data_IF_709558574500
#
_entry.id   IF_709558574500
#
_cell.length_a   1.000
_cell.length_b   1.000
_cell.length_c   1.000
_cell.angle_alpha   90.00
_cell.angle_beta   90.00
_cell.angle_gamma   90.00
#
_symmetry.space_group_name_H-M   'P 1'
#
loop_
_entity.id
_entity.type
_entity.pdbx_description
1 polymer ?
#
# COMPACT_ATOMS: atom_id res chain seq x y z
N UNK A 1 -13.47 18.12 14.75
CA UNK A 1 -12.19 16.70 14.68
C UNK A 1 -13.28 15.90 15.11
N UNK A 2 -12.67 15.00 14.00
CA UNK A 2 -13.70 13.71 14.36
C UNK A 2 -12.28 12.29 14.30
N UNK A 3 -12.18 11.74 15.26
CA UNK A 3 -11.37 10.48 15.34
C UNK A 3 -11.84 9.29 14.08
N UNK A 4 -11.34 8.86 13.48
CA UNK A 4 -10.88 8.01 12.18
C UNK A 4 -11.32 6.73 12.84
N UNK A 5 -12.13 5.99 13.02
CA UNK A 5 -11.43 4.43 13.09
C UNK A 5 -10.83 3.38 11.93
N UNK A 6 -9.76 3.21 12.04
CA UNK A 6 -9.40 1.90 10.85
C UNK A 6 -10.09 0.90 10.95
N UNK A 7 -10.73 0.73 9.77
CA UNK A 7 -11.83 -0.41 9.63
C UNK A 7 -11.04 -1.72 9.31
N UNK A 8 -10.55 -2.92 10.34
CA UNK A 8 -9.41 -4.00 9.98
C UNK A 8 -10.18 -5.36 9.04
N UNK A 9 -11.58 -5.06 8.31
CA UNK A 9 -11.95 -5.68 7.68
C UNK A 9 -12.89 -5.21 6.30
N UNK A 10 -11.89 -4.33 6.44
CA UNK A 10 -12.51 -3.39 4.32
C UNK A 10 -12.09 -4.19 3.42
N UNK A 11 -12.31 -4.54 2.10
CA UNK A 11 -12.34 -5.51 1.77
C UNK A 11 -12.12 -4.43 0.20
N UNK A 12 -10.95 -5.15 -0.69
CA UNK A 12 -11.11 -4.29 -2.36
C UNK A 12 -12.27 -3.94 -2.91
N UNK A 13 -13.33 -4.49 -2.89
CA UNK A 13 -14.33 -4.21 -3.34
C UNK A 13 -14.98 -2.71 -2.72
N UNK A 14 -14.70 -2.59 -2.00
CA UNK A 14 -15.23 -0.81 -0.81
C UNK A 14 -14.30 0.20 -0.81
N UNK A 15 -13.52 -0.16 -1.74
CA UNK A 15 -12.23 0.93 -2.51
C UNK A 15 -12.71 1.51 -3.77
N UNK A 16 -12.45 2.58 -4.08
CA UNK A 16 -12.67 3.08 -5.49
C UNK A 16 -10.93 2.89 -6.09
N UNK A 17 -12.06 2.10 -7.35
CA UNK A 17 -10.99 2.13 -8.76
C UNK A 17 -9.77 3.24 -9.08
N UNK A 18 -8.41 3.25 -8.84
CA UNK A 18 -7.34 4.10 -9.18
C UNK A 18 -6.58 3.54 -10.23
N UNK A 19 -6.95 2.40 -11.40
CA UNK A 19 -6.50 1.98 -12.61
C UNK A 19 -5.48 0.68 -11.96
N UNK A 20 -4.12 0.76 -12.48
CA UNK A 20 -3.04 -0.45 -12.08
C UNK A 20 -1.81 0.51 -11.34
N UNK A 21 -1.03 -0.25 -10.65
CA UNK A 21 -0.38 0.41 -9.50
C UNK A 21 1.10 1.14 -11.27
N UNK A 22 1.17 0.87 -12.30
CA UNK A 22 1.76 1.29 -12.90
C UNK A 22 1.77 2.98 -13.48
N UNK A 23 -0.11 2.92 -13.29
CA UNK A 23 -0.68 4.47 -13.39
C UNK A 23 -0.07 5.29 -12.28
N UNK A 24 0.28 4.52 -10.91
CA UNK A 24 0.54 5.20 -9.70
C UNK A 24 2.33 5.55 -9.76
N UNK A 25 3.02 5.13 -11.22
CA UNK A 25 4.37 5.27 -11.21
C UNK A 25 5.31 4.10 -10.99
N UNK A 26 4.26 2.81 -10.59
CA UNK A 26 5.50 1.60 -10.33
C UNK A 26 5.46 0.49 -11.07
N UNK A 27 6.58 -0.16 -11.49
CA UNK A 27 6.94 -1.27 -12.16
C UNK A 27 6.06 -2.56 -12.18
N UNK A 28 5.37 -3.01 -13.18
CA UNK A 28 4.71 -4.63 -12.93
C UNK A 28 5.47 -5.34 -13.39
N UNK A 29 5.54 -7.13 -12.61
CA UNK A 29 6.50 -7.61 -12.81
C UNK A 29 5.53 -8.53 -13.18
N UNK A 30 4.27 -9.40 -12.65
CA UNK A 30 3.67 -10.08 -12.69
C UNK A 30 2.15 -9.83 -12.34
N UNK A 31 1.33 -10.15 -12.88
CA UNK A 31 0.06 -9.92 -13.10
C UNK A 31 -0.16 -8.49 -13.47
N UNK A 32 -1.76 -8.14 -13.07
CA UNK A 32 -2.18 -7.26 -13.49
C UNK A 32 -2.29 -5.67 -12.53
N UNK A 33 -2.35 -6.64 -11.37
CA UNK A 33 -2.27 -5.77 -10.04
C UNK A 33 -2.83 -3.94 -10.25
N UNK A 34 -4.25 -4.30 -10.45
CA UNK A 34 -5.09 -3.22 -10.05
C UNK A 34 -4.92 -2.64 -8.93
N UNK A 35 -5.05 -1.57 -8.74
CA UNK A 35 -5.31 -0.43 -7.71
C UNK A 35 -6.41 0.09 -7.26
N UNK A 36 -6.56 0.36 -6.06
CA UNK A 36 -7.60 0.92 -5.80
C UNK A 36 -7.15 1.91 -4.18
N UNK A 37 -7.92 3.03 -3.73
CA UNK A 37 -8.14 3.24 -2.39
C UNK A 37 -8.95 4.18 -1.92
N UNK A 38 -9.07 4.38 -0.73
CA UNK A 38 -9.84 5.79 -0.58
C UNK A 38 -9.65 6.36 0.66
N UNK A 39 -9.98 7.62 0.35
CA UNK A 39 -8.71 8.97 1.45
C UNK A 39 -9.68 8.80 2.37
N UNK A 40 -8.92 8.64 3.64
CA UNK A 40 -9.55 8.98 5.10
C UNK A 40 -9.05 10.18 5.66
N UNK A 41 -8.07 11.37 5.01
CA UNK A 41 -7.67 12.39 5.73
C UNK A 41 -6.81 13.33 4.40
N UNK A 42 -7.15 14.30 4.38
CA UNK A 42 -6.29 15.19 3.34
C UNK A 42 -6.61 14.45 2.07
N UNK A 43 -6.05 15.01 1.20
CA UNK A 43 -6.11 15.02 -0.57
C UNK A 43 -4.45 14.30 -0.95
N UNK A 44 -4.74 13.36 -1.98
CA UNK A 44 -3.08 12.90 -2.30
C UNK A 44 -2.02 13.53 -2.38
N UNK A 45 -2.12 14.55 -2.80
CA UNK A 45 -1.23 16.48 -3.15
C UNK A 45 -1.09 17.00 -1.49
N UNK A 46 -1.63 16.27 -0.48
CA UNK A 46 -1.29 17.48 0.75
C UNK A 46 0.22 17.32 1.19
N UNK A 47 0.88 17.78 2.00
CA UNK A 47 1.78 17.43 2.68
C UNK A 47 1.72 16.28 3.52
N UNK A 48 0.72 15.94 4.17
CA UNK A 48 0.06 14.69 5.02
C UNK A 48 -1.51 14.45 4.76
N UNK A 49 -1.51 13.24 4.50
CA UNK A 49 -2.79 12.39 3.98
C UNK A 49 -2.59 10.98 4.64
N UNK A 50 -3.75 10.06 5.07
CA UNK A 50 -4.19 8.93 5.01
C UNK A 50 -5.00 8.64 4.06
N UNK A 51 -4.84 7.20 3.90
CA UNK A 51 -6.25 6.82 3.44
C UNK A 51 -5.67 5.05 3.22
N UNK A 52 -6.70 4.45 2.80
CA UNK A 52 -6.33 2.82 2.10
C UNK A 52 -6.13 2.52 0.91
N UNK A 53 -5.02 1.61 1.04
CA UNK A 53 -4.75 1.15 -0.38
C UNK A 53 -4.87 -0.32 -0.39
N UNK A 54 -5.40 -0.43 -1.49
CA UNK A 54 -5.35 -2.20 -1.93
C UNK A 54 -4.77 -2.47 -3.45
N UNK A 55 -4.82 -3.69 -3.44
CA UNK A 55 -4.36 -4.37 -4.91
C UNK A 55 -4.81 -5.52 -5.13
N UNK A 56 -4.99 -6.33 -6.41
CA UNK A 56 -5.11 -7.60 -6.41
C UNK A 56 -3.98 -8.57 -6.59
N UNK A 57 -4.01 -9.83 -6.45
CA UNK A 57 -2.73 -10.57 -6.73
C UNK A 57 -1.58 -10.26 -7.38
N UNK A 58 -0.59 -10.56 -7.20
CA UNK A 58 0.69 -9.97 -8.60
C UNK A 58 1.81 -9.29 -7.78
N UNK A 59 3.06 -9.28 -8.71
CA UNK A 59 4.16 -8.65 -8.55
C UNK A 59 4.29 -7.44 -8.80
N UNK A 60 4.88 -6.50 -7.98
CA UNK A 60 5.50 -4.89 -8.41
C UNK A 60 6.75 -4.48 -8.01
N UNK A 61 7.03 -3.63 -8.74
CA UNK A 61 8.25 -2.59 -7.72
C UNK A 61 8.32 -1.20 -7.75
N UNK A 62 8.53 -0.61 -6.37
CA UNK A 62 8.13 0.82 -6.54
C UNK A 62 9.22 1.68 -5.42
N UNK A 63 10.11 2.99 -6.08
CA UNK A 63 10.52 3.23 -5.39
C UNK A 63 9.49 4.45 -5.07
N UNK A 64 9.62 4.58 -3.25
CA UNK A 64 8.62 5.32 -2.18
C UNK A 64 8.68 6.87 -3.09
N UNK A 65 7.95 7.11 -3.00
CA UNK A 65 7.49 8.52 -3.09
C UNK A 65 7.49 9.30 -2.07
N UNK A 66 7.19 9.07 -1.03
CA UNK A 66 7.31 9.77 0.28
C UNK A 66 7.31 8.94 1.34
N UNK A 67 7.49 9.54 2.71
CA UNK A 67 7.21 8.35 3.70
C UNK A 67 6.22 7.94 4.30
N UNK A 68 6.44 6.59 4.62
CA UNK A 68 4.45 5.89 4.92
C UNK A 68 5.12 5.24 6.00
N UNK A 69 4.07 5.51 6.95
CA UNK A 69 3.76 3.99 7.94
C UNK A 69 2.73 3.53 7.32
N UNK A 70 2.23 2.39 7.64
CA UNK A 70 1.03 1.56 6.87
C UNK A 70 0.85 0.39 8.10
N UNK A 71 -0.39 -0.23 8.25
CA UNK A 71 -0.69 -1.26 8.72
C UNK A 71 -1.46 -2.20 7.73
N UNK A 72 -1.01 -3.48 7.65
CA UNK A 72 -1.80 -4.65 6.34
C UNK A 72 -3.81 -4.10 7.04
N UNK A 73 -4.47 -4.56 6.84
CA UNK A 73 -5.60 -4.78 7.53
C UNK A 73 -6.05 -5.83 6.54
N UNK A 74 -6.28 -6.36 5.26
CA UNK A 74 -6.69 -7.30 4.74
C UNK A 74 -5.28 -8.22 3.57
N UNK A 75 -5.60 -9.70 3.99
CA UNK A 75 -4.67 -9.99 2.71
C UNK A 75 -3.14 -9.94 3.63
N UNK A 76 -2.61 -10.56 2.56
CA UNK A 76 -0.75 -10.79 3.28
C UNK A 76 0.09 -10.20 1.99
N UNK A 77 1.16 -9.39 2.43
CA UNK A 77 2.21 -8.83 1.71
C UNK A 77 3.39 -9.45 1.61
N UNK A 78 4.37 -9.62 1.10
CA UNK A 78 5.92 -9.79 1.51
C UNK A 78 6.30 -8.43 0.12
N UNK A 79 7.28 -7.69 1.50
CA UNK A 79 8.14 -6.62 1.19
C UNK A 79 9.57 -7.17 0.70
N UNK A 80 10.26 -6.89 0.09
CA UNK A 80 11.85 -6.63 -0.05
C UNK A 80 12.40 -5.59 0.02
N UNK A 81 12.96 -5.10 0.45
CA UNK A 81 13.83 -4.04 0.47
C UNK A 81 15.08 -4.16 -0.29
N UNK A 82 15.03 -3.79 -1.37
CA UNK A 82 16.06 -4.05 -2.95
C UNK A 82 17.17 -2.95 -2.35
N UNK A 83 17.32 -2.27 -1.58
CA UNK A 83 18.57 -1.46 -1.14
C UNK A 83 19.62 -2.51 -0.30
N UNK A 84 18.85 -3.55 0.39
CA UNK A 84 19.32 -4.60 1.55
C UNK A 84 19.12 -5.62 1.12
N UNK A 85 18.39 -6.41 0.49
CA UNK A 85 17.97 -7.32 0.47
C UNK A 85 16.95 -7.91 1.20
N UNK A 86 16.52 -7.24 2.80
CA UNK A 86 15.96 -7.64 3.50
C UNK A 86 14.28 -7.75 2.88
N UNK A 87 14.02 -8.89 3.18
CA UNK A 87 12.74 -9.40 2.96
C UNK A 87 11.65 -9.97 4.18
N UNK A 88 10.93 -9.39 4.06
CA UNK A 88 9.65 -9.28 5.09
C UNK A 88 8.20 -10.21 4.99
N UNK A 89 7.40 -10.84 5.37
CA UNK A 89 6.26 -10.98 5.44
C UNK A 89 5.32 -10.32 6.47
N UNK A 90 4.11 -9.85 5.88
CA UNK A 90 3.39 -8.95 6.49
C UNK A 90 1.69 -9.61 6.74
N UNK A 91 1.34 -9.80 7.88
CA UNK A 91 -0.16 -10.13 7.59
C UNK A 91 -1.30 -9.03 8.43
N UNK A 92 -2.25 -9.35 8.18
CA UNK A 92 -3.42 -8.72 9.24
C UNK A 92 -2.83 -7.81 10.01
N UNK A 93 -2.81 -6.94 10.92
CA UNK A 93 -2.37 -6.11 12.42
C UNK A 93 -1.00 -5.59 12.02
N UNK A 94 -0.45 -6.35 11.10
CA UNK A 94 1.13 -6.28 11.04
C UNK A 94 1.09 -4.62 10.30
N UNK A 95 2.08 -3.43 11.35
CA UNK A 95 2.85 -2.61 10.38
C UNK A 95 4.05 -2.36 9.69
N UNK A 96 4.73 -0.89 9.11
CA UNK A 96 5.76 -1.06 9.00
C UNK A 96 6.02 0.62 8.70
N UNK A 97 7.10 0.95 9.04
CA UNK A 97 7.21 1.88 8.31
C UNK A 97 8.67 2.47 7.02
N UNK A 98 8.76 2.87 6.22
CA UNK A 98 9.32 3.09 5.06
C UNK A 98 9.71 4.77 4.27
N UNK A 99 11.04 5.00 4.52
CA UNK A 99 11.23 6.18 3.79
C UNK A 99 11.26 6.47 2.38
N UNK A 100 11.02 7.52 2.10
CA UNK A 100 10.87 8.19 0.54
C UNK A 100 12.22 7.79 0.11
N UNK A 101 12.06 7.41 -1.11
CA UNK A 101 13.52 7.27 -2.09
C UNK A 101 13.73 5.27 -1.90
N UNK A 102 13.01 4.59 -1.10
CA UNK A 102 13.09 3.11 -1.07
C UNK A 102 12.87 2.49 -1.92
N UNK A 103 13.44 1.53 -2.58
CA UNK A 103 12.97 0.91 -3.52
C UNK A 103 12.61 -0.58 -2.53
N UNK A 104 11.58 -0.76 -3.11
CA UNK A 104 10.38 -2.17 -2.50
C UNK A 104 9.91 -2.93 -3.77
N UNK A 105 9.97 -3.91 -3.64
CA UNK A 105 9.85 -5.36 -4.45
C UNK A 105 8.51 -5.56 -3.09
N UNK A 106 7.17 -5.57 -4.24
CA UNK A 106 6.08 -5.69 -3.72
C UNK A 106 5.50 -7.36 -4.36
N UNK A 107 5.25 -8.51 -3.02
CA UNK A 107 4.87 -9.63 -3.75
C UNK A 107 3.28 -9.54 -2.94
N UNK A 108 2.00 -9.31 -3.46
CA UNK A 108 1.52 -9.93 -3.04
C UNK A 108 0.83 -11.31 -2.73
N UNK A 109 0.48 -12.20 -1.78
CA UNK A 109 0.49 -13.24 -1.39
C UNK A 109 -1.13 -13.83 -1.06
N UNK A 110 -1.97 -13.24 -1.36
CA UNK A 110 -3.52 -13.00 -1.21
C UNK A 110 -3.87 -12.77 -2.54
N UNK A 111 -5.43 -13.42 -2.77
CA UNK A 111 -6.62 -12.82 -3.97
C UNK A 111 -6.50 -11.54 -4.09
N UNK A 112 -5.96 -10.54 -2.73
CA UNK A 112 -6.34 -8.91 -2.92
C UNK A 112 -5.80 -8.72 -1.43
N UNK A 113 -5.17 -7.91 -1.63
CA UNK A 113 -4.71 -7.20 -0.38
C UNK A 113 -5.08 -5.87 0.10
N UNK A 114 -5.06 -5.30 1.13
CA UNK A 114 -5.62 -3.78 1.44
C UNK A 114 -4.78 -3.45 2.76
N UNK A 115 -4.31 -2.50 2.43
CA UNK A 115 -3.55 -1.83 4.19
C UNK A 115 -3.96 -0.49 4.59
N UNK A 116 -3.56 0.17 5.39
CA UNK A 116 -4.25 1.48 5.76
C UNK A 116 -2.90 2.41 5.78
N UNK A 117 -2.79 3.81 5.34
CA UNK A 117 -1.44 4.27 5.38
C UNK A 117 -1.66 5.89 6.02
N UNK A 118 -0.48 5.86 6.74
CA UNK A 118 -0.27 7.83 6.95
C UNK A 118 1.14 8.08 6.10
N UNK A 119 1.05 8.63 5.24
CA UNK A 119 2.16 9.26 4.03
C UNK A 119 2.38 10.84 4.98
N UNK A 120 3.64 11.15 4.17
CA UNK A 120 4.31 12.85 4.56
C UNK A 120 4.98 13.05 3.66
N UNK A 121 5.33 13.69 2.46
CA UNK A 121 5.81 13.93 1.48
C UNK A 121 7.24 14.96 1.74
#
# INVERSE_FOLDING_TARGET
>A
MTLTAIKQTIQLNELDAWGTVADLGSEILEGEVRAFGKMTFGAPTDPVSSAYFGTTTGKFRMVYPFNEQAVVVTGQVRLTDEATGVSRTYNPGDSWFVSKGTPVLWEILSESFVKHYFAVV
#
